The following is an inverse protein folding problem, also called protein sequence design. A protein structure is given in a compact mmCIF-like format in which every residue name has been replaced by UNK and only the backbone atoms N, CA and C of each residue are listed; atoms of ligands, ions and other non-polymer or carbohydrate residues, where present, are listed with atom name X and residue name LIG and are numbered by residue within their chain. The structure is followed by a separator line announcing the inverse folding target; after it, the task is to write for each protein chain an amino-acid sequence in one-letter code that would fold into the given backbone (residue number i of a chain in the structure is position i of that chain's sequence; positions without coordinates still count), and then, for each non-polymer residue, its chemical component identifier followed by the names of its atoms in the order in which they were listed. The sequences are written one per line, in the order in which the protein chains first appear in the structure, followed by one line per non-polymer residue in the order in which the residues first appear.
data_IF_834749085557
#
_entry.id   IF_834749085557
#
_cell.length_a   1.000
_cell.length_b   1.000
_cell.length_c   1.000
_cell.angle_alpha   90.00
_cell.angle_beta   90.00
_cell.angle_gamma   90.00
#
_symmetry.space_group_name_H-M   'P 1'
#
loop_
_entity.id
_entity.type
_entity.pdbx_description
1 polymer ?
#
# COMPACT_ATOMS: atom_id res chain seq x y z
N UNK A 1 57.33 -14.86 -43.06
CA UNK A 1 56.62 -13.36 -42.95
C UNK A 1 54.92 -13.17 -41.89
N UNK A 2 54.54 -14.46 -42.69
CA UNK A 2 53.09 -15.02 -42.11
C UNK A 2 52.69 -15.47 -40.84
N UNK A 3 53.84 -15.58 -39.88
CA UNK A 3 53.47 -15.94 -38.56
C UNK A 3 53.38 -14.40 -37.58
N UNK A 4 53.75 -13.23 -37.76
CA UNK A 4 53.80 -12.54 -37.13
C UNK A 4 52.75 -11.38 -37.48
N UNK A 5 51.99 -11.64 -38.59
CA UNK A 5 50.52 -10.60 -39.23
C UNK A 5 49.58 -11.95 -37.88
N UNK A 6 49.12 -13.14 -38.19
CA UNK A 6 48.33 -13.47 -37.47
C UNK A 6 48.95 -13.32 -35.88
N UNK A 7 50.00 -12.87 -35.33
CA UNK A 7 49.79 -12.57 -34.09
C UNK A 7 49.34 -11.13 -32.96
N UNK A 8 49.53 -10.45 -34.42
CA UNK A 8 48.84 -8.73 -34.07
C UNK A 8 47.17 -8.87 -34.35
N UNK A 9 46.79 -9.68 -34.95
CA UNK A 9 45.28 -9.60 -35.71
C UNK A 9 44.40 -10.43 -34.25
N UNK A 10 45.03 -11.34 -33.14
CA UNK A 10 44.63 -12.05 -32.27
C UNK A 10 44.94 -11.03 -31.09
N UNK A 11 45.67 -10.53 -30.88
CA UNK A 11 46.09 -9.26 -30.29
C UNK A 11 44.81 -8.23 -30.00
N UNK A 12 44.43 -8.13 -31.36
CA UNK A 12 43.83 -6.62 -31.51
C UNK A 12 42.62 -6.97 -31.09
N UNK A 13 41.55 -8.24 -31.65
CA UNK A 13 40.53 -8.74 -31.49
C UNK A 13 40.48 -9.28 -29.55
N UNK A 14 41.36 -9.58 -28.74
CA UNK A 14 41.47 -10.15 -27.84
C UNK A 14 40.96 -8.73 -26.91
N UNK A 15 41.59 -7.97 -27.50
CA UNK A 15 42.08 -6.29 -26.54
C UNK A 15 40.75 -5.63 -27.04
N UNK A 16 39.87 -5.67 -28.30
CA UNK A 16 38.73 -5.58 -28.44
C UNK A 16 37.45 -5.50 -27.35
N UNK A 17 37.72 -7.34 -27.66
CA UNK A 17 36.70 -7.91 -26.64
C UNK A 17 36.21 -7.86 -24.94
N UNK A 18 38.21 -7.44 -24.45
CA UNK A 18 37.91 -7.17 -23.11
C UNK A 18 37.49 -5.31 -22.71
N UNK A 19 37.54 -4.70 -24.06
CA UNK A 19 37.02 -3.34 -23.70
C UNK A 19 35.37 -3.81 -23.30
N UNK A 20 35.07 -4.56 -24.75
CA UNK A 20 33.44 -4.35 -24.50
C UNK A 20 33.00 -4.87 -23.63
N UNK A 21 33.64 -5.46 -22.56
CA UNK A 21 33.35 -6.34 -21.62
C UNK A 21 33.43 -5.42 -20.10
N UNK A 22 34.24 -4.45 -20.11
CA UNK A 22 34.66 -3.36 -19.23
C UNK A 22 33.48 -2.34 -19.21
N UNK A 23 33.08 -1.87 -20.87
CA UNK A 23 31.96 -0.82 -20.61
C UNK A 23 30.49 -1.45 -20.30
N UNK A 24 29.97 -2.67 -19.28
CA UNK A 24 29.17 -3.02 -19.44
C UNK A 24 28.97 -3.03 -17.98
N UNK A 25 30.02 -3.32 -17.18
CA UNK A 25 30.39 -3.01 -15.46
C UNK A 25 30.07 -1.87 -14.94
N UNK A 26 30.44 -0.72 -15.58
CA UNK A 26 30.18 1.18 -15.17
C UNK A 26 28.61 1.21 -15.00
N UNK A 27 27.93 0.80 -15.16
CA UNK A 27 26.28 1.41 -15.20
C UNK A 27 26.00 0.42 -13.91
N UNK A 28 26.27 -0.59 -13.22
CA UNK A 28 25.72 -1.71 -12.47
C UNK A 28 26.04 -1.14 -10.87
N UNK A 29 26.87 0.08 -10.69
CA UNK A 29 27.07 0.61 -9.37
C UNK A 29 26.79 2.39 -9.35
N UNK A 30 25.32 2.60 -10.48
CA UNK A 30 25.54 4.12 -10.18
C UNK A 30 24.53 4.08 -9.04
N UNK A 31 25.19 4.47 -7.76
CA UNK A 31 24.57 4.73 -6.36
C UNK A 31 23.75 5.70 -6.09
N UNK A 32 23.11 5.89 -7.94
CA UNK A 32 21.88 7.06 -7.50
C UNK A 32 20.48 6.47 -7.10
N UNK A 33 20.26 5.32 -6.70
CA UNK A 33 18.83 5.05 -6.23
C UNK A 33 19.23 5.31 -4.55
N UNK A 34 19.39 6.02 -4.34
CA UNK A 34 19.18 7.25 -2.91
C UNK A 34 17.57 6.83 -2.71
N UNK A 35 16.82 5.24 -2.92
CA UNK A 35 15.49 5.48 -3.11
C UNK A 35 14.63 6.02 -2.67
N UNK A 36 13.54 6.10 -2.99
CA UNK A 36 12.36 6.74 -3.11
C UNK A 36 11.96 6.40 -1.84
N UNK A 37 12.18 5.46 -1.00
CA UNK A 37 11.82 4.33 -0.13
C UNK A 37 12.23 4.84 1.46
N UNK A 38 11.90 4.84 2.60
CA UNK A 38 12.41 4.71 3.85
C UNK A 38 13.26 3.18 3.37
N UNK A 39 14.89 3.60 4.25
CA UNK A 39 15.87 2.79 4.07
C UNK A 39 15.46 1.14 4.37
N UNK A 40 15.44 0.12 4.18
CA UNK A 40 15.53 -1.22 3.96
C UNK A 40 15.41 -1.50 5.31
N UNK A 41 16.69 -1.02 6.17
CA UNK A 41 17.20 -1.21 7.56
C UNK A 41 15.83 -0.53 8.29
N UNK A 42 15.48 0.88 7.86
CA UNK A 42 14.53 1.24 8.82
C UNK A 42 13.18 0.41 8.91
N UNK A 43 12.91 -0.22 7.53
CA UNK A 43 11.99 -0.96 7.83
C UNK A 43 11.78 -2.52 8.80
N UNK A 44 13.01 -2.70 8.55
CA UNK A 44 13.63 -4.25 9.51
C UNK A 44 13.70 -3.83 10.77
N UNK A 45 14.62 -3.05 11.30
CA UNK A 45 15.46 -2.33 12.73
C UNK A 45 14.17 -2.23 13.35
N UNK A 46 12.41 -1.55 12.68
CA UNK A 46 11.24 -0.82 13.49
C UNK A 46 11.82 0.32 13.88
N UNK A 47 13.00 1.12 13.68
CA UNK A 47 13.12 2.46 14.21
C UNK A 47 12.42 3.42 13.49
N UNK A 48 11.50 3.52 13.27
CA UNK A 48 10.39 4.39 12.75
C UNK A 48 10.22 5.94 13.33
N UNK A 49 10.53 5.43 14.53
CA UNK A 49 10.06 6.68 15.59
C UNK A 49 11.40 7.84 15.12
N UNK A 50 12.76 7.57 15.05
CA UNK A 50 13.41 8.06 14.81
C UNK A 50 14.00 8.57 13.48
N UNK A 51 13.07 7.61 12.46
CA UNK A 51 13.05 8.16 11.42
C UNK A 51 12.54 9.62 10.92
N UNK A 52 10.71 8.74 11.45
CA UNK A 52 10.08 10.20 11.34
C UNK A 52 10.51 11.73 12.03
N UNK A 53 11.06 11.02 13.02
CA UNK A 53 11.79 12.75 13.88
C UNK A 53 12.57 13.30 12.45
N UNK A 54 13.63 12.23 11.97
CA UNK A 54 14.34 13.35 11.04
C UNK A 54 13.83 13.89 9.90
N UNK A 55 12.62 13.34 9.38
CA UNK A 55 12.27 13.92 8.17
C UNK A 55 11.62 14.52 8.60
N UNK A 56 10.86 15.10 9.42
CA UNK A 56 10.13 16.09 10.52
C UNK A 56 11.35 17.39 10.52
N UNK A 57 12.47 17.22 10.77
CA UNK A 57 13.27 18.05 10.90
C UNK A 57 14.01 19.19 9.40
N UNK A 58 13.74 17.58 8.54
CA UNK A 58 14.54 17.91 7.39
C UNK A 58 13.34 18.54 6.44
N UNK A 59 11.73 18.77 6.94
CA UNK A 59 10.75 19.45 6.36
C UNK A 59 10.96 20.79 7.24
N UNK A 60 11.05 20.82 8.43
CA UNK A 60 11.23 22.36 8.93
C UNK A 60 12.36 22.97 8.24
N UNK A 61 13.66 22.49 8.11
CA UNK A 61 15.05 22.80 7.35
C UNK A 61 14.96 23.75 6.18
N UNK A 62 13.85 22.41 5.23
CA UNK A 62 14.24 22.95 3.86
C UNK A 62 13.41 23.78 3.37
N UNK A 63 12.54 24.65 4.03
CA UNK A 63 11.93 26.11 3.45
C UNK A 63 11.31 25.58 2.05
N UNK A 64 10.96 23.89 1.46
CA UNK A 64 10.46 24.89 0.35
C UNK A 64 11.75 24.20 -0.36
N UNK A 65 12.92 24.05 -0.20
CA UNK A 65 13.64 23.76 -1.32
C UNK A 65 13.98 22.22 -1.39
N UNK A 66 15.32 21.86 -1.44
CA UNK A 66 15.41 20.29 -1.90
C UNK A 66 15.31 19.68 -0.90
N UNK A 67 14.68 18.38 -1.06
CA UNK A 67 14.40 17.14 -0.31
C UNK A 67 13.02 17.29 0.64
N UNK A 68 12.60 18.67 0.79
CA UNK A 68 10.88 18.84 0.83
C UNK A 68 10.36 17.67 0.45
N UNK A 69 10.14 17.13 -0.91
CA UNK A 69 9.33 16.35 -1.20
C UNK A 69 9.74 15.32 -0.75
N UNK A 70 10.97 14.73 -0.58
CA UNK A 70 11.19 13.72 -0.44
C UNK A 70 10.66 12.94 1.54
N UNK A 71 11.05 14.35 2.03
CA UNK A 71 10.59 14.07 3.48
C UNK A 71 8.97 13.84 3.35
N UNK A 72 8.03 14.79 2.77
CA UNK A 72 6.62 14.33 2.80
C UNK A 72 6.39 13.14 2.37
N UNK A 73 7.45 12.63 1.28
CA UNK A 73 7.23 11.37 0.87
C UNK A 73 7.20 10.02 2.07
N UNK A 74 8.41 10.18 2.34
CA UNK A 74 8.88 9.69 3.83
C UNK A 74 8.12 9.26 5.17
N UNK A 75 7.33 10.95 5.83
CA UNK A 75 6.47 10.56 6.38
C UNK A 75 4.91 9.90 5.97
N UNK A 76 4.17 10.26 5.17
CA UNK A 76 3.88 9.86 4.45
C UNK A 76 3.51 8.36 4.00
N UNK A 77 4.72 7.41 3.56
CA UNK A 77 5.23 6.31 3.59
C UNK A 77 5.09 5.50 4.89
N UNK A 78 5.46 6.35 5.92
CA UNK A 78 5.26 5.76 7.08
C UNK A 78 3.64 5.31 7.92
N UNK A 79 3.45 6.43 7.29
CA UNK A 79 1.44 6.56 8.46
C UNK A 79 1.02 5.47 6.90
N UNK A 80 1.53 5.42 5.93
CA UNK A 80 0.51 4.30 4.72
C UNK A 80 1.08 2.68 4.56
N UNK A 81 2.15 2.84 5.16
CA UNK A 81 2.89 1.07 5.58
C UNK A 81 1.76 0.25 6.78
N UNK A 82 0.81 -1.10 6.53
CA UNK A 82 0.51 -1.06 7.91
C UNK A 82 1.13 -1.89 9.04
N UNK A 83 2.64 -2.97 9.17
CA UNK A 83 3.13 -3.19 9.93
C UNK A 83 3.72 -1.59 11.10
N UNK A 84 4.07 -0.34 10.19
CA UNK A 84 4.26 0.70 11.26
C UNK A 84 3.69 1.08 12.51
N UNK A 85 3.98 1.02 13.70
CA UNK A 85 3.23 1.28 14.70
C UNK A 85 2.68 2.76 14.64
N UNK A 86 2.87 3.56 13.82
CA UNK A 86 2.22 5.23 13.03
C UNK A 86 1.34 5.00 12.48
N UNK A 87 0.71 3.67 11.69
CA UNK A 87 0.17 3.45 10.61
C UNK A 87 -1.24 4.34 11.07
N UNK A 88 -1.11 5.52 9.86
CA UNK A 88 -2.83 6.28 9.85
C UNK A 88 -3.23 6.73 8.55
N UNK A 89 -4.01 5.73 7.70
CA UNK A 89 -3.53 6.45 6.55
C UNK A 89 -4.38 7.61 5.68
N UNK A 90 -5.22 7.98 7.10
CA UNK A 90 -5.53 9.62 7.16
C UNK A 90 -4.46 10.57 6.73
N UNK A 91 -3.78 10.34 8.04
CA UNK A 91 -2.68 11.07 7.87
C UNK A 91 -1.59 11.05 7.07
N UNK A 92 -1.68 9.66 5.98
CA UNK A 92 -0.64 9.67 5.21
C UNK A 92 -0.87 10.16 3.97
N UNK A 93 -2.25 10.44 3.76
CA UNK A 93 -3.49 10.97 2.48
C UNK A 93 -3.04 12.49 2.79
N UNK A 94 -2.83 13.16 3.70
CA UNK A 94 -2.57 14.56 3.87
C UNK A 94 -0.77 15.03 3.54
N UNK A 95 -0.14 13.96 4.22
CA UNK A 95 1.43 13.88 3.45
C UNK A 95 1.77 13.93 1.78
N UNK A 96 0.85 13.16 1.47
CA UNK A 96 0.88 12.93 0.04
C UNK A 96 0.05 13.81 -0.84
N UNK A 97 -1.42 14.52 -0.21
CA UNK A 97 -1.67 15.86 -0.73
C UNK A 97 -0.43 17.15 -1.14
N UNK A 98 -0.44 17.13 0.46
CA UNK A 98 0.69 18.03 0.38
C UNK A 98 1.99 18.06 -0.55
N UNK A 99 2.69 16.74 -0.95
CA UNK A 99 3.52 16.38 -1.50
C UNK A 99 3.25 16.84 -3.03
N UNK A 100 1.94 16.26 -3.47
CA UNK A 100 1.07 16.48 -4.36
C UNK A 100 1.36 18.22 -4.99
N UNK A 101 0.48 18.50 -3.85
CA UNK A 101 0.30 20.11 -4.22
C UNK A 101 1.60 20.98 -4.60
N UNK A 102 2.19 20.79 -3.43
CA UNK A 102 3.30 21.48 -3.60
C UNK A 102 4.83 21.14 -4.35
N UNK A 103 4.73 20.25 -4.74
CA UNK A 103 6.02 19.46 -5.72
C UNK A 103 5.82 18.51 -7.15
N UNK A 104 4.70 18.91 -7.88
CA UNK A 104 3.47 18.52 -8.93
C UNK A 104 4.47 17.50 -9.74
N UNK A 105 5.60 17.91 -10.03
CA UNK A 105 6.89 17.45 -11.19
C UNK A 105 7.94 16.89 -10.69
N UNK A 106 7.80 16.24 -9.39
CA UNK A 106 9.01 15.50 -9.04
C UNK A 106 8.51 13.88 -8.83
N UNK A 107 9.66 13.33 -9.29
CA UNK A 107 9.19 11.78 -9.51
C UNK A 107 8.87 11.45 -7.85
N UNK A 108 8.89 12.36 -6.35
CA UNK A 108 8.13 11.80 -5.25
C UNK A 108 6.86 11.97 -5.81
N UNK A 109 6.23 12.99 -6.31
CA UNK A 109 4.71 13.42 -6.62
C UNK A 109 4.01 12.47 -7.59
N UNK A 110 4.98 11.51 -7.97
CA UNK A 110 4.03 10.72 -8.90
C UNK A 110 3.93 9.22 -8.45
N UNK A 111 5.28 9.00 -7.25
CA UNK A 111 5.35 8.05 -6.62
C UNK A 111 3.83 8.19 -5.55
N UNK A 112 3.40 9.62 -4.71
CA UNK A 112 2.82 10.22 -3.93
C UNK A 112 1.48 10.11 -4.60
N UNK A 113 0.97 10.54 -5.97
CA UNK A 113 0.05 9.89 -6.52
C UNK A 113 -0.59 8.40 -6.52
N UNK A 114 0.14 7.72 -6.75
CA UNK A 114 -0.30 6.33 -6.58
C UNK A 114 -0.37 5.65 -5.34
N UNK A 115 0.33 6.02 -4.30
CA UNK A 115 -0.08 5.41 -2.80
C UNK A 115 -1.32 6.86 -2.47
N UNK A 116 -1.57 7.61 -2.56
CA UNK A 116 -2.73 8.36 -2.87
C UNK A 116 -4.35 7.65 -3.36
N UNK A 117 -3.97 7.11 -4.60
CA UNK A 117 -4.64 6.37 -5.05
C UNK A 117 -5.23 5.11 -4.42
N UNK A 118 -4.04 4.33 -3.96
CA UNK A 118 -4.14 3.32 -3.31
C UNK A 118 -4.75 3.27 -1.93
N UNK A 119 -4.29 3.92 -1.63
CA UNK A 119 -5.16 4.29 0.04
C UNK A 119 -6.21 4.64 0.05
N UNK A 120 -7.15 5.45 -0.87
CA UNK A 120 -7.71 5.99 -1.21
C UNK A 120 -9.04 4.83 -1.49
N UNK A 121 -8.83 3.71 -2.44
CA UNK A 121 -9.24 3.00 -2.72
C UNK A 121 -9.53 1.65 -1.48
N UNK A 122 -8.38 1.71 -0.81
CA UNK A 122 -8.43 0.25 0.53
C UNK A 122 -9.37 1.28 1.75
N UNK A 123 -9.74 2.51 2.18
CA UNK A 123 -10.12 3.04 2.81
C UNK A 123 -12.15 3.53 2.03
N UNK A 124 -12.14 3.38 0.86
CA UNK A 124 -13.68 2.95 0.37
C UNK A 124 -14.19 1.68 0.38
N UNK A 125 -13.23 0.70 -0.04
CA UNK A 125 -13.17 -0.57 0.03
C UNK A 125 -13.49 -1.46 1.74
N UNK A 126 -13.19 -0.39 2.74
CA UNK A 126 -12.82 -0.78 4.28
C UNK A 126 -14.56 -0.34 4.23
N UNK A 127 -14.96 0.86 4.16
CA UNK A 127 -16.07 1.23 4.39
C UNK A 127 -17.00 0.70 3.88
N UNK A 128 -17.21 0.46 2.42
CA UNK A 128 -17.78 -0.80 2.00
C UNK A 128 -18.66 -1.99 2.86
N UNK A 129 -17.07 -2.66 3.21
CA UNK A 129 -17.15 -3.63 4.37
C UNK A 129 -17.70 -3.91 5.07
N UNK A 130 -17.61 -2.65 5.86
CA UNK A 130 -18.39 -2.19 7.32
C UNK A 130 -19.48 -1.94 6.66
N UNK A 131 -19.97 -1.32 5.96
CA UNK A 131 -21.66 -1.24 5.48
C UNK A 131 -22.66 -2.85 4.96
N UNK A 132 -21.65 -3.15 4.67
CA UNK A 132 -22.16 -5.10 4.07
C UNK A 132 -22.32 -5.81 5.67
N UNK A 133 -21.34 -5.94 6.38
CA UNK A 133 -21.33 -6.39 7.48
C UNK A 133 -22.80 -6.04 8.06
N UNK A 134 -22.66 -4.46 8.73
CA UNK A 134 -23.64 -4.14 9.35
C UNK A 134 -25.30 -4.55 8.47
N UNK A 135 -25.47 -4.42 7.29
CA UNK A 135 -26.58 -4.99 6.86
C UNK A 135 -26.86 -6.40 6.76
N UNK A 136 -25.90 -7.30 6.84
CA UNK A 136 -25.93 -8.86 7.19
C UNK A 136 -26.22 -8.87 8.45
N UNK A 137 -25.32 -8.12 9.71
CA UNK A 137 -26.42 -7.90 10.95
C UNK A 137 -27.94 -8.14 11.07
N UNK A 138 -28.16 -6.62 10.13
CA UNK A 138 -29.99 -6.38 10.49
C UNK A 138 -30.47 -7.62 9.63
N UNK A 139 -30.19 -8.01 8.36
CA UNK A 139 -31.06 -9.10 7.93
C UNK A 139 -31.00 -10.24 8.85
N UNK A 140 -29.68 -10.73 9.46
CA UNK A 140 -29.84 -11.81 10.46
C UNK A 140 -31.22 -11.83 11.96
N UNK A 141 -31.14 -10.71 12.57
CA UNK A 141 -31.96 -9.89 12.98
C UNK A 141 -33.24 -10.42 12.43
N UNK A 142 -33.60 -9.72 11.68
CA UNK A 142 -35.05 -9.79 10.59
C UNK A 142 -35.59 -11.16 10.85
N UNK A 143 -34.34 -12.20 10.33
CA UNK A 143 -34.69 -13.50 9.72
C UNK A 143 -34.92 -14.02 11.14
N UNK A 144 -34.01 -13.99 12.12
CA UNK A 144 -34.48 -14.25 13.38
C UNK A 144 -35.89 -14.15 14.19
N UNK A 145 -36.04 -12.28 14.08
CA UNK A 145 -37.57 -12.29 14.37
C UNK A 145 -39.01 -12.93 13.63
N UNK A 146 -38.87 -12.92 11.90
CA UNK A 146 -39.34 -14.03 10.81
C UNK A 146 -39.87 -15.43 11.96
N UNK A 147 -38.41 -16.14 12.07
CA UNK A 147 -38.65 -17.12 12.30
C UNK A 147 -39.42 -17.45 14.07
N UNK A 148 -39.25 -16.54 14.69
CA UNK A 148 -40.21 -16.51 15.84
C UNK A 148 -41.89 -16.43 15.70
N UNK A 149 -42.06 -15.36 14.89
CA UNK A 149 -43.23 -15.11 14.38
C UNK A 149 -44.11 -16.15 13.85
N UNK A 150 -43.22 -17.08 12.91
CA UNK A 150 -43.91 -18.14 11.77
C UNK A 150 -43.80 -19.05 12.87
N UNK A 151 -42.86 -19.52 13.93
CA UNK A 151 -43.30 -20.75 15.15
C UNK A 151 -44.40 -20.61 15.56
N UNK A 152 -44.79 -19.11 16.00
CA UNK A 152 -45.68 -19.02 17.06
C UNK A 152 -47.11 -19.11 16.47
N UNK A 153 -47.37 -18.53 14.57
CA UNK A 153 -48.85 -18.72 13.97
C UNK A 153 -48.33 -19.92 13.70
N UNK A 154 -47.59 -21.30 13.47
CA UNK A 154 -47.64 -22.65 14.10
C UNK A 154 -48.25 -23.31 15.02
N UNK A 155 -47.75 -22.70 16.12
CA UNK A 155 -48.45 -22.97 17.12
C UNK A 155 -49.51 -22.93 17.31
N UNK A 156 -50.16 -21.53 17.18
CA UNK A 156 -51.37 -21.52 16.91
C UNK A 156 -53.03 -22.34 16.03
N UNK A 157 -52.21 -22.60 15.10
CA UNK A 157 -52.82 -23.31 14.10
C UNK A 157 -52.94 -24.42 14.28
N UNK A 158 -52.17 -25.15 15.01
CA UNK A 158 -52.04 -26.56 15.59
C UNK A 158 -53.47 -26.69 17.16
N UNK A 159 -53.39 -25.43 17.96
CA UNK A 159 -54.24 -25.21 18.57
C UNK A 159 -55.44 -24.82 18.36
N UNK A 160 -55.90 -24.57 17.44
CA UNK A 160 -57.22 -24.55 16.58
C UNK A 160 -58.05 -25.59 16.06
N UNK A 161 -56.85 -26.65 15.37
CA UNK A 161 -56.80 -28.00 14.36
C UNK A 161 -57.22 -28.80 15.71
N UNK A 162 -56.73 -28.46 16.64
CA UNK A 162 -57.00 -29.40 18.23
C UNK A 162 -58.39 -29.14 18.62
N UNK A 163 -58.73 -28.03 18.86
CA UNK A 163 -59.98 -27.47 19.45
C UNK A 163 -61.31 -28.11 18.35
N UNK A 164 -61.29 -27.89 17.02
CA UNK A 164 -61.97 -28.37 16.15
C UNK A 164 -62.44 -29.56 16.29
N UNK A 165 -61.38 -30.46 16.32
CA UNK A 165 -61.03 -31.70 16.10
C UNK A 165 -62.25 -32.21 17.98
N UNK A 166 -62.11 -31.52 18.65
CA UNK A 166 -62.87 -31.58 20.41
C UNK A 166 -64.04 -31.11 19.55
N UNK A 167 -64.06 -30.39 18.82
CA UNK A 167 -65.68 -30.33 18.78
C UNK A 167 -66.24 -30.97 18.17
N UNK A 168 -65.86 -31.79 17.22
CA UNK A 168 -66.81 -32.63 16.42
C UNK A 168 -66.86 -33.86 16.51
N UNK A 169 -66.44 -34.44 18.05
CA UNK A 169 -66.24 -35.91 18.96
C UNK A 169 -67.60 -35.82 20.02
#
# INVERSE_FOLDING_TARGET
MWRRVARSTTLGILLHTVLMLAGCASGLFSDKSRGAFPPQQVMEDGNYARFLAENHQLLERCQGGTGCEMALFNLGFVHAYPPSPYHDPSKALQYFDDLIKKYPQTPWAFEGRAWRALLTANLASEEKRRRLQADLRSKDATIRTLRTQLGRSREIDMEIDKKERELLR
#
